data_IF_292930822805
#
_entry.id   IF_292930822805
#
_cell.length_a   1.000
_cell.length_b   1.000
_cell.length_c   1.000
_cell.angle_alpha   90.00
_cell.angle_beta   90.00
_cell.angle_gamma   90.00
#
_symmetry.space_group_name_H-M   'P 1'
#
loop_
_entity.id
_entity.type
_entity.pdbx_description
1 polymer ?
#
# COMPACT_ATOMS: atom_id res chain seq x y z
N UNK A 1 47.70 3.30 26.27
CA UNK A 1 47.19 2.90 25.60
C UNK A 1 46.16 1.67 25.61
N UNK A 2 44.60 2.39 25.15
CA UNK A 2 43.67 1.74 25.53
C UNK A 2 43.33 1.68 24.05
N UNK A 3 42.14 0.64 23.24
CA UNK A 3 41.57 0.70 22.07
C UNK A 3 40.20 -0.26 22.64
N UNK A 4 39.35 0.65 23.30
CA UNK A 4 37.71 -0.78 23.02
C UNK A 4 36.90 0.71 23.25
N UNK A 5 36.56 1.67 22.35
CA UNK A 5 35.44 2.75 22.26
C UNK A 5 34.61 2.72 20.81
N UNK A 6 35.36 1.79 19.69
CA UNK A 6 34.96 2.47 18.61
C UNK A 6 34.07 1.92 17.97
N UNK A 7 32.76 0.24 19.08
CA UNK A 7 32.38 -0.61 18.27
C UNK A 7 30.46 -0.49 18.88
N UNK A 8 30.40 1.16 19.04
CA UNK A 8 28.42 1.07 19.40
C UNK A 8 27.52 1.36 18.46
N UNK A 9 27.95 2.07 17.32
CA UNK A 9 27.21 2.47 16.19
C UNK A 9 26.92 1.03 15.02
N UNK A 10 26.85 0.69 15.06
CA UNK A 10 26.04 -0.07 14.10
C UNK A 10 24.94 0.09 13.73
N UNK A 11 24.12 1.00 13.75
CA UNK A 11 22.98 1.26 13.53
C UNK A 11 22.05 -0.11 12.66
N UNK A 12 21.04 -0.52 13.07
CA UNK A 12 19.97 -1.00 12.22
C UNK A 12 18.91 0.07 12.37
N UNK A 13 18.99 0.21 11.29
CA UNK A 13 18.25 1.24 10.43
C UNK A 13 17.64 0.17 9.95
N UNK A 14 16.14 -0.19 10.45
CA UNK A 14 15.03 -1.10 9.76
C UNK A 14 14.68 -0.38 8.61
N UNK A 15 14.91 -0.42 7.29
CA UNK A 15 14.16 0.43 6.59
C UNK A 15 13.01 -0.78 6.21
N UNK A 16 11.92 -0.40 6.76
CA UNK A 16 11.20 -1.13 6.60
C UNK A 16 10.51 -0.41 5.41
N UNK A 17 10.62 -1.09 4.21
CA UNK A 17 9.80 -1.32 3.04
C UNK A 17 7.98 -1.53 3.40
N UNK A 18 7.48 -0.47 4.11
CA UNK A 18 6.04 -0.99 4.22
C UNK A 18 5.65 -0.69 2.35
N UNK A 19 5.47 -1.92 1.98
CA UNK A 19 4.25 -1.70 -0.07
C UNK A 19 3.10 -0.59 0.54
N UNK A 20 3.37 0.70 0.69
CA UNK A 20 2.62 1.41 0.15
C UNK A 20 1.86 1.07 -0.76
N UNK A 21 0.01 1.21 -0.97
CA UNK A 21 -0.54 1.17 -2.61
C UNK A 21 0.39 2.58 -3.07
N UNK A 22 0.87 1.94 -4.24
CA UNK A 22 1.28 2.86 -4.84
C UNK A 22 0.80 4.01 -5.48
N UNK A 23 1.44 5.45 -4.66
CA UNK A 23 1.01 6.53 -4.62
C UNK A 23 0.69 7.15 -6.29
N UNK A 24 -0.68 7.55 -7.17
CA UNK A 24 -0.69 7.75 -8.16
C UNK A 24 0.11 8.99 -8.23
N UNK A 25 0.44 9.98 -7.20
CA UNK A 25 1.02 11.07 -7.43
C UNK A 25 0.60 12.30 -6.16
N UNK A 26 0.54 13.61 -5.89
CA UNK A 26 0.17 14.37 -5.17
C UNK A 26 -0.83 14.73 -4.88
N UNK A 27 -1.58 15.20 -3.95
CA UNK A 27 -2.62 15.54 -4.17
C UNK A 27 -2.59 17.28 -4.77
N UNK A 28 -3.58 17.40 -5.73
CA UNK A 28 -3.98 18.77 -6.01
C UNK A 28 -5.43 19.58 -5.74
N UNK A 29 -5.18 20.28 -4.95
CA UNK A 29 -5.76 21.29 -4.27
C UNK A 29 -6.09 20.37 -3.31
N UNK A 30 -5.88 19.27 -2.66
CA UNK A 30 -6.49 18.25 -1.88
C UNK A 30 -7.73 17.13 -2.53
N UNK A 31 -7.50 17.29 -3.75
CA UNK A 31 -8.24 16.39 -4.70
C UNK A 31 -7.42 15.49 -5.32
N UNK A 32 -8.27 14.69 -5.56
CA UNK A 32 -7.31 13.25 -6.09
C UNK A 32 -8.56 13.03 -7.45
N UNK A 33 -7.90 12.19 -8.79
CA UNK A 33 -9.42 11.74 -9.57
C UNK A 33 -10.12 10.75 -9.10
N UNK A 34 -11.38 10.57 -9.43
CA UNK A 34 -12.78 9.13 -9.10
C UNK A 34 -11.76 7.87 -8.87
N UNK A 35 -12.28 7.69 -7.79
CA UNK A 35 -11.53 6.53 -7.64
C UNK A 35 -10.07 5.95 -6.13
N UNK A 36 -9.61 7.42 -6.08
CA UNK A 36 -8.44 8.09 -5.09
C UNK A 36 -9.35 8.89 -4.67
N UNK A 37 -8.49 8.82 -2.92
CA UNK A 37 -8.59 9.58 -2.14
C UNK A 37 -7.18 10.39 -1.80
N UNK A 38 -7.18 11.61 -1.17
CA UNK A 38 -6.15 12.54 -0.37
C UNK A 38 -5.39 11.85 0.56
N UNK A 39 -4.91 10.80 0.89
CA UNK A 39 -3.81 10.53 2.10
C UNK A 39 -2.42 11.14 2.51
N UNK A 40 -2.52 11.62 3.31
CA UNK A 40 -1.11 12.63 3.24
C UNK A 40 -0.02 13.07 2.06
N UNK A 41 -0.82 13.90 1.69
CA UNK A 41 -0.60 14.20 0.42
C UNK A 41 -0.43 13.67 -0.70
N UNK A 42 -0.96 12.95 -0.56
CA UNK A 42 -0.64 11.74 -1.89
C UNK A 42 -2.07 11.26 -2.32
N UNK A 43 -2.38 11.00 -3.79
CA UNK A 43 -3.11 10.31 -4.31
C UNK A 43 -3.60 8.76 -4.12
N UNK A 44 -3.73 8.18 -3.02
CA UNK A 44 -4.32 6.55 -2.87
C UNK A 44 -5.06 6.29 -3.39
N UNK A 45 -5.81 4.91 -3.59
CA UNK A 45 -6.85 4.21 -4.03
C UNK A 45 -7.67 4.44 -2.98
N UNK A 46 -9.19 4.77 -3.40
CA UNK A 46 -10.33 4.98 -2.71
C UNK A 46 -10.49 3.82 -2.37
N UNK A 47 -10.85 2.92 -0.79
CA UNK A 47 -11.21 1.78 -0.98
C UNK A 47 -12.41 1.77 -0.53
N UNK A 48 -13.13 2.73 -0.37
CA UNK A 48 -14.80 2.92 -0.53
C UNK A 48 -15.28 3.12 -1.68
N UNK A 49 -15.18 3.66 -2.84
CA UNK A 49 -15.57 3.59 -4.51
C UNK A 49 -14.41 2.55 -5.31
N UNK A 50 -13.17 1.72 -4.58
CA UNK A 50 -12.82 0.43 -5.54
C UNK A 50 -13.50 -0.58 -4.82
N UNK A 51 -14.01 -1.60 -6.18
CA UNK A 51 -15.16 -2.66 -6.13
C UNK A 51 -13.86 -3.45 -6.83
N UNK A 52 -14.44 -4.69 -6.13
CA UNK A 52 -14.02 -5.92 -7.26
C UNK A 52 -14.70 -5.70 -8.42
N UNK A 53 -14.32 -6.25 -9.21
CA UNK A 53 -15.11 -6.39 -10.57
C UNK A 53 -15.64 -7.70 -10.04
N UNK A 54 -17.29 -7.29 -11.07
CA UNK A 54 -18.03 -8.41 -10.86
C UNK A 54 -17.72 -9.74 -11.44
N UNK A 55 -18.11 -10.71 -10.65
CA UNK A 55 -17.73 -12.07 -11.48
C UNK A 55 -16.12 -12.46 -11.42
N UNK A 56 -15.30 -11.65 -11.01
CA UNK A 56 -13.88 -11.41 -11.11
C UNK A 56 -12.99 -12.86 -10.49
N UNK A 57 -12.40 -13.64 -10.96
CA UNK A 57 -11.43 -14.88 -9.73
C UNK A 57 -10.94 -14.17 -9.17
N UNK A 58 -10.49 -14.69 -8.10
CA UNK A 58 -9.49 -14.15 -7.08
C UNK A 58 -8.23 -14.52 -7.62
N UNK A 59 -7.03 -14.22 -7.65
CA UNK A 59 -5.71 -14.36 -8.04
C UNK A 59 -4.74 -14.76 -7.15
N UNK A 60 -5.14 -14.67 -5.51
CA UNK A 60 -4.62 -15.24 -4.22
C UNK A 60 -5.11 -14.94 -3.49
N UNK A 61 -4.89 -15.25 -2.15
CA UNK A 61 -5.03 -14.71 -0.90
C UNK A 61 -4.41 -13.24 -0.81
N UNK A 62 -4.73 -12.46 0.42
CA UNK A 62 -4.35 -11.04 0.84
C UNK A 62 -3.27 -11.54 1.55
N UNK A 63 -2.21 -10.81 1.91
CA UNK A 63 -0.79 -10.69 2.42
C UNK A 63 -0.82 -9.09 3.56
N UNK A 64 -0.95 -9.75 4.93
CA UNK A 64 -1.44 -8.27 5.63
C UNK A 64 -2.65 -7.38 5.34
N UNK A 65 -3.58 -7.69 4.78
CA UNK A 65 -4.59 -6.93 4.12
C UNK A 65 -4.12 -5.86 2.59
N UNK A 66 -2.80 -6.55 2.03
CA UNK A 66 -2.39 -5.38 1.01
C UNK A 66 -2.75 -7.04 -0.23
N UNK A 67 -2.50 -6.35 -1.45
CA UNK A 67 -2.65 -7.07 -2.78
C UNK A 67 -1.47 -6.16 -4.05
N UNK A 68 -1.23 -7.09 -5.13
CA UNK A 68 -0.49 -6.24 -5.80
C UNK A 68 -1.39 -5.60 -6.38
N UNK A 69 -0.56 -4.70 -7.72
CA UNK A 69 -1.32 -3.24 -7.98
C UNK A 69 -2.14 -3.52 -8.77
N UNK A 70 -3.76 -2.62 -8.80
CA UNK A 70 -4.61 -2.82 -9.92
C UNK A 70 -5.62 -4.00 -8.85
N UNK A 71 -5.25 -4.49 -7.82
CA UNK A 71 -6.01 -5.63 -7.07
C UNK A 71 -6.73 -5.23 -5.76
N UNK A 72 -7.87 -5.45 -5.57
CA UNK A 72 -7.96 -5.15 -4.00
C UNK A 72 -8.83 -6.57 -2.97
N UNK A 73 -8.18 -6.21 -1.65
CA UNK A 73 -8.26 -6.99 -0.74
C UNK A 73 -9.72 -6.94 -0.57
N UNK A 74 -10.68 -7.89 -0.50
CA UNK A 74 -11.61 -7.85 0.30
C UNK A 74 -11.92 -8.59 1.12
N UNK A 75 -12.30 -7.82 1.95
CA UNK A 75 -12.04 -8.52 3.48
C UNK A 75 -12.93 -9.85 3.90
N UNK A 76 -14.23 -9.85 3.45
CA UNK A 76 -15.16 -10.94 3.47
C UNK A 76 -14.61 -12.12 3.01
N UNK A 77 -13.60 -12.44 2.46
CA UNK A 77 -13.02 -13.99 2.49
C UNK A 77 -11.66 -13.58 2.19
N UNK A 78 -10.84 -12.51 2.38
CA UNK A 78 -9.46 -12.49 2.57
C UNK A 78 -8.54 -12.52 1.34
N UNK A 79 -9.22 -12.19 0.00
CA UNK A 79 -8.60 -12.32 -1.15
C UNK A 79 -8.40 -11.27 -1.93
N UNK A 80 -7.28 -11.49 -3.03
CA UNK A 80 -6.88 -10.25 -4.09
C UNK A 80 -7.97 -10.41 -5.03
N UNK A 81 -8.73 -9.95 -5.66
CA UNK A 81 -9.54 -9.65 -6.81
C UNK A 81 -9.25 -8.10 -7.81
N UNK A 82 -9.20 -8.33 -9.45
CA UNK A 82 -9.10 -7.76 -9.97
C UNK A 82 -10.00 -6.49 -9.44
N UNK A 83 -9.44 -4.50 -9.31
CA UNK A 83 -10.05 -3.71 -9.58
C UNK A 83 -11.18 -3.70 -10.74
N UNK A 84 -12.15 -2.83 -10.82
CA UNK A 84 -13.15 -2.11 -11.59
C UNK A 84 -12.53 -1.43 -12.08
N UNK A 85 -11.79 -1.28 -13.50
CA UNK A 85 -11.72 0.03 -14.38
C UNK A 85 -12.56 1.24 -14.27
#
# INVERSE_FOLDING_TARGET
MQPILFTLLAGLVSLAASGSPKALGPCILSRCPRGFLCSDEECVPDASQTKAREGALAIGPCVNQQCPDGHLCVSEDYKCYPMQE
#
